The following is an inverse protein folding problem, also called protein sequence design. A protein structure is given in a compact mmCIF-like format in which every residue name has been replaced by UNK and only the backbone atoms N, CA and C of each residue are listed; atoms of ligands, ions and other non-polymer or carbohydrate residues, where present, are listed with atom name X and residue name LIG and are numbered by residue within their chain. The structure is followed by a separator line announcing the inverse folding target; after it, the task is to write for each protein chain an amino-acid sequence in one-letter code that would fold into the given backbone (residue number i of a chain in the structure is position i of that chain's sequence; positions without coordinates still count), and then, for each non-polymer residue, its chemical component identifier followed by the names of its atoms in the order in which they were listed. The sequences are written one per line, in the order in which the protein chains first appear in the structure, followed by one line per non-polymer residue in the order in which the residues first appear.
data_IF_422402445560
#
_entry.id   IF_422402445560
#
_cell.length_a   1.000
_cell.length_b   1.000
_cell.length_c   1.000
_cell.angle_alpha   90.00
_cell.angle_beta   90.00
_cell.angle_gamma   90.00
#
_symmetry.space_group_name_H-M   'P 1'
#
loop_
_entity.id
_entity.type
_entity.pdbx_description
1 polymer ?
#
# COMPACT_ATOMS: atom_id res chain seq x y z
N UNK A 1 39.98 9.67 -5.65
CA UNK A 1 38.77 8.73 -5.95
C UNK A 1 37.98 9.48 -7.50
N UNK A 2 38.22 8.63 -8.30
CA UNK A 2 37.74 9.58 -9.42
C UNK A 2 36.40 9.03 -9.97
N UNK A 3 35.64 10.38 -9.22
CA UNK A 3 33.81 10.42 -9.70
C UNK A 3 34.22 10.08 -11.39
N UNK A 4 33.74 9.29 -12.00
CA UNK A 4 33.40 8.66 -12.92
C UNK A 4 32.48 9.36 -13.89
N UNK A 5 32.49 10.38 -14.28
CA UNK A 5 31.84 11.17 -15.80
C UNK A 5 31.44 10.03 -16.47
N UNK A 6 30.27 9.64 -16.59
CA UNK A 6 30.00 9.18 -17.79
C UNK A 6 28.56 9.36 -18.48
N UNK A 7 27.72 10.26 -17.26
CA UNK A 7 26.74 10.40 -17.64
C UNK A 7 25.50 11.12 -18.90
N UNK A 8 26.40 10.47 -20.17
CA UNK A 8 25.74 11.00 -21.26
C UNK A 8 24.78 9.57 -22.31
N UNK A 9 25.05 8.45 -21.27
CA UNK A 9 23.72 7.07 -22.01
C UNK A 9 22.74 6.99 -21.32
N UNK A 10 21.63 7.03 -21.73
CA UNK A 10 20.39 6.89 -21.40
C UNK A 10 20.44 5.95 -20.32
N UNK A 11 20.06 5.78 -19.02
CA UNK A 11 20.06 5.11 -18.10
C UNK A 11 18.38 4.14 -18.00
N UNK A 12 18.03 3.12 -17.83
CA UNK A 12 16.91 2.31 -17.49
C UNK A 12 16.03 3.18 -16.78
N UNK A 13 15.45 3.61 -16.38
CA UNK A 13 14.32 3.99 -15.41
C UNK A 13 14.67 3.59 -14.06
N UNK A 14 14.46 2.10 -14.34
CA UNK A 14 14.10 0.79 -13.07
C UNK A 14 15.68 0.51 -12.39
N UNK A 15 16.99 1.22 -13.61
CA UNK A 15 18.45 0.96 -12.52
C UNK A 15 18.49 2.28 -11.44
N UNK A 16 17.83 3.50 -12.62
CA UNK A 16 18.07 4.48 -11.38
C UNK A 16 16.92 4.68 -10.00
N UNK A 17 15.77 4.44 -10.15
CA UNK A 17 15.09 3.68 -8.96
C UNK A 17 15.41 3.12 -8.11
N UNK A 18 15.98 1.99 -8.72
CA UNK A 18 16.90 1.62 -7.62
C UNK A 18 18.03 1.82 -6.97
N UNK A 19 19.19 2.25 -8.07
CA UNK A 19 19.85 2.85 -7.20
C UNK A 19 19.55 4.15 -6.35
N UNK A 20 17.99 4.90 -6.21
CA UNK A 20 17.89 5.85 -5.14
C UNK A 20 17.65 4.81 -3.95
N UNK A 21 17.05 3.60 -4.41
CA UNK A 21 16.35 3.11 -3.03
C UNK A 21 17.75 2.56 -2.41
N UNK A 22 18.96 2.02 -3.30
CA UNK A 22 20.17 1.23 -2.02
C UNK A 22 20.95 3.13 -1.49
N UNK A 23 20.99 3.66 -2.26
CA UNK A 23 21.64 5.16 -1.47
C UNK A 23 20.63 5.30 -0.22
N UNK A 24 19.33 5.86 -0.29
CA UNK A 24 18.74 5.68 1.11
C UNK A 24 19.01 4.71 2.24
N UNK A 25 19.25 2.92 1.61
CA UNK A 25 19.53 2.07 2.78
C UNK A 25 21.08 2.33 3.42
N UNK A 26 21.35 3.20 2.26
CA UNK A 26 23.38 3.57 2.91
C UNK A 26 23.22 4.18 3.81
N UNK A 27 22.44 5.34 3.28
CA UNK A 27 22.35 6.74 4.68
C UNK A 27 21.90 6.26 6.14
N UNK A 28 20.87 4.84 6.31
CA UNK A 28 20.22 5.17 7.20
C UNK A 28 19.01 3.68 7.26
N UNK A 29 18.05 3.17 8.53
CA UNK A 29 17.03 2.61 8.52
C UNK A 29 16.86 3.42 7.75
N UNK A 30 15.85 2.92 6.96
CA UNK A 30 14.22 3.31 6.12
C UNK A 30 12.93 2.16 6.25
N UNK A 31 12.18 2.73 5.52
CA UNK A 31 10.52 1.92 6.03
C UNK A 31 10.35 1.88 4.67
N UNK A 32 9.08 0.92 3.99
CA UNK A 32 9.06 1.04 2.73
C UNK A 32 8.02 2.39 2.20
N UNK A 33 7.62 2.83 3.04
CA UNK A 33 6.99 4.92 2.53
C UNK A 33 7.95 5.35 2.25
N UNK A 34 9.26 5.99 2.74
CA UNK A 34 10.05 6.50 2.54
C UNK A 34 10.33 6.46 1.51
N UNK A 35 10.65 4.62 1.01
CA UNK A 35 11.58 4.18 -0.29
C UNK A 35 10.98 4.86 -1.23
N UNK A 36 9.51 4.20 -0.87
CA UNK A 36 8.16 5.19 -2.39
C UNK A 36 8.43 6.26 -2.36
N UNK A 37 8.57 6.96 -1.27
CA UNK A 37 8.61 8.55 -1.54
C UNK A 37 9.97 9.08 -2.35
N UNK A 38 10.74 8.01 -1.95
CA UNK A 38 12.16 8.56 -2.56
C UNK A 38 12.23 8.12 -4.17
N UNK A 39 11.79 7.09 -3.87
CA UNK A 39 12.26 6.26 -5.58
C UNK A 39 10.87 6.97 -6.82
N UNK A 40 10.00 6.79 -5.91
CA UNK A 40 8.63 6.87 -7.19
C UNK A 40 8.83 5.32 -7.49
N UNK A 41 8.80 4.55 -6.69
CA UNK A 41 8.23 3.08 -7.23
C UNK A 41 6.37 2.59 -6.23
N UNK A 42 5.99 1.59 -7.19
CA UNK A 42 5.16 1.27 -6.33
C UNK A 42 5.28 0.15 -4.98
N UNK A 43 4.36 0.33 -4.11
CA UNK A 43 4.65 -1.08 -2.49
C UNK A 43 5.42 -1.87 -3.23
N UNK A 44 4.74 -2.71 -4.18
CA UNK A 44 4.62 -4.02 -5.07
C UNK A 44 6.52 -4.29 -4.91
N UNK A 45 6.67 -3.09 -5.91
CA UNK A 45 7.94 -3.34 -6.65
C UNK A 45 9.08 -3.20 -5.73
N UNK A 46 8.90 -2.23 -4.81
CA UNK A 46 9.84 -1.84 -3.11
C UNK A 46 9.81 -3.50 -2.65
N UNK A 47 8.49 -4.06 -2.03
CA UNK A 47 8.43 -5.24 -1.86
C UNK A 47 9.10 -6.60 -2.07
N UNK A 48 9.11 -6.14 -3.71
CA UNK A 48 10.19 -7.31 -4.30
C UNK A 48 11.53 -7.24 -4.53
N UNK A 49 11.47 -5.90 -4.72
CA UNK A 49 13.33 -5.67 -4.47
C UNK A 49 13.96 -5.84 -2.57
N UNK A 50 13.25 -4.98 -1.71
CA UNK A 50 13.54 -5.67 -0.70
C UNK A 50 13.95 -7.56 -0.30
N UNK A 51 12.87 -7.82 -0.71
CA UNK A 51 12.26 -9.49 -0.74
C UNK A 51 13.76 -9.73 -1.12
N UNK A 52 14.52 -9.69 -3.09
CA UNK A 52 15.43 -10.17 -3.28
C UNK A 52 16.48 -9.72 -2.53
N UNK A 53 17.13 -8.37 -1.89
CA UNK A 53 18.26 -7.77 -1.14
C UNK A 53 17.89 -9.37 0.60
N UNK A 54 17.03 -9.25 0.60
CA UNK A 54 16.79 -10.08 1.96
C UNK A 54 16.98 -11.61 2.08
N UNK A 55 17.22 -11.97 0.67
CA UNK A 55 17.50 -12.89 -0.18
C UNK A 55 18.66 -13.89 -0.47
N UNK A 56 19.56 -12.83 -0.90
CA UNK A 56 20.85 -12.21 -0.73
C UNK A 56 22.08 -11.92 0.53
N UNK A 57 20.77 -11.40 1.84
CA UNK A 57 21.30 -11.40 2.96
C UNK A 57 22.28 -9.99 3.38
N UNK A 58 21.76 -9.05 2.09
CA UNK A 58 22.47 -7.54 2.04
C UNK A 58 21.44 -6.77 3.18
N UNK A 59 20.13 -7.18 3.46
CA UNK A 59 19.25 -5.95 4.06
C UNK A 59 18.75 -7.21 4.99
N UNK A 60 18.56 -6.72 6.17
CA UNK A 60 17.45 -7.31 7.38
C UNK A 60 17.01 -6.05 8.24
N UNK A 61 15.67 -6.82 8.61
CA UNK A 61 14.98 -6.05 9.32
C UNK A 61 15.09 -5.49 10.93
N UNK A 62 15.52 -4.66 10.68
CA UNK A 62 16.28 -4.28 11.88
C UNK A 62 15.10 -3.63 13.16
N UNK A 63 14.12 -3.62 13.10
CA UNK A 63 13.20 -2.71 13.99
C UNK A 63 11.43 -2.94 13.10
N UNK A 64 9.85 -3.10 14.05
CA UNK A 64 8.91 -3.18 13.41
C UNK A 64 8.40 -1.76 13.84
N UNK A 65 7.71 -1.02 13.32
CA UNK A 65 6.67 0.05 13.78
C UNK A 65 5.62 0.52 13.38
N UNK A 66 4.87 1.05 14.25
CA UNK A 66 2.92 1.13 14.23
C UNK A 66 2.91 1.88 12.78
N UNK A 67 1.85 1.16 12.30
CA UNK A 67 1.04 1.86 11.57
C UNK A 67 0.04 2.77 11.96
N UNK A 68 -0.85 3.86 11.02
CA UNK A 68 -2.06 4.52 11.41
C UNK A 68 -2.71 3.93 12.34
N UNK A 69 -3.02 2.59 12.48
CA UNK A 69 -4.18 1.83 13.00
C UNK A 69 -3.20 1.34 14.47
N UNK A 70 -2.38 1.87 14.14
CA UNK A 70 -1.38 1.04 15.84
C UNK A 70 -1.25 -0.44 15.61
N UNK A 71 -0.88 -0.77 14.65
CA UNK A 71 -0.21 -1.78 14.52
C UNK A 71 1.19 -2.26 13.82
N UNK A 72 1.73 -3.04 14.44
CA UNK A 72 3.45 -2.91 14.47
C UNK A 72 3.10 -3.74 13.14
N UNK A 73 3.06 -3.20 11.58
CA UNK A 73 2.98 -3.67 10.82
C UNK A 73 4.65 -2.89 9.53
N UNK A 74 5.03 -1.92 9.77
CA UNK A 74 5.81 -1.34 9.00
C UNK A 74 7.43 -2.05 9.61
N UNK A 75 7.77 -2.78 8.54
CA UNK A 75 9.34 -3.12 8.56
C UNK A 75 10.36 -1.87 8.09
N UNK A 76 11.14 -1.65 8.97
CA UNK A 76 11.85 -0.86 9.31
C UNK A 76 12.87 -2.02 8.80
N UNK A 77 13.79 -1.09 7.46
CA UNK A 77 14.81 -1.88 6.94
C UNK A 77 16.71 -1.70 7.08
N UNK A 78 17.08 -2.29 7.49
CA UNK A 78 18.67 -1.82 7.90
C UNK A 78 19.83 -2.35 7.12
N UNK A 79 20.49 -1.92 6.52
CA UNK A 79 21.80 -2.38 5.51
C UNK A 79 22.57 -2.94 6.17
N UNK A 80 22.90 -4.02 5.30
CA UNK A 80 24.34 -4.71 6.17
C UNK A 80 23.83 -5.95 6.78
N UNK A 81 24.59 -7.16 6.63
CA UNK A 81 24.44 -8.32 7.51
C UNK A 81 23.76 -8.74 8.67
N UNK A 82 22.76 -9.49 8.71
CA UNK A 82 22.01 -9.34 10.03
C UNK A 82 21.08 -10.24 10.37
N UNK A 83 20.35 -10.53 10.88
CA UNK A 83 19.34 -11.46 11.48
C UNK A 83 17.85 -10.37 11.42
N UNK A 84 17.09 -10.93 10.83
CA UNK A 84 15.51 -10.51 10.72
C UNK A 84 15.60 -10.33 12.19
N UNK A 85 14.76 -9.54 12.54
CA UNK A 85 13.84 -9.35 14.04
C UNK A 85 12.68 -9.71 13.80
N UNK A 86 12.32 -10.70 15.25
CA UNK A 86 10.45 -11.29 14.82
C UNK A 86 10.06 -10.41 14.89
N UNK A 87 8.39 -10.26 14.36
CA UNK A 87 7.39 -9.13 15.09
C UNK A 87 6.90 -9.11 16.59
N UNK A 88 6.55 -8.46 17.19
CA UNK A 88 6.00 -8.49 18.40
C UNK A 88 4.73 -9.53 18.00
N UNK A 89 4.62 -10.59 18.57
CA UNK A 89 3.10 -11.01 18.49
C UNK A 89 2.31 -10.86 19.94
N UNK A 90 1.23 -9.85 19.79
CA UNK A 90 0.30 -9.91 21.17
C UNK A 90 -0.04 -11.03 21.40
N UNK A 91 -0.17 -11.12 23.08
CA UNK A 91 -1.03 -12.36 23.67
C UNK A 91 -2.08 -12.11 23.95
N UNK A 92 -2.73 -13.65 23.44
CA UNK A 92 -4.62 -13.68 23.64
C UNK A 92 -4.73 -12.84 24.62
N UNK A 93 -4.58 -12.62 25.53
CA UNK A 93 -5.02 -12.30 26.66
C UNK A 93 -5.19 -10.37 26.46
N UNK A 94 -3.98 -10.01 25.80
CA UNK A 94 -4.09 -8.57 25.42
C UNK A 94 -4.67 -8.32 24.02
N UNK A 95 -4.84 -8.90 23.24
CA UNK A 95 -5.99 -9.00 22.28
C UNK A 95 -7.48 -8.57 22.88
N UNK A 96 -7.54 -9.96 23.95
CA UNK A 96 -8.87 -10.06 24.62
C UNK A 96 -9.26 -8.55 25.31
N UNK A 97 -8.32 -7.67 25.77
CA UNK A 97 -8.63 -6.49 25.91
C UNK A 97 -8.70 -5.71 25.62
N UNK A 98 -8.06 -5.39 24.40
CA UNK A 98 -8.30 -4.20 23.40
C UNK A 98 -9.41 -4.47 22.90
N UNK A 99 -10.05 -5.26 22.48
CA UNK A 99 -11.47 -6.01 21.61
C UNK A 99 -12.51 -5.41 22.44
N UNK A 100 -12.45 -5.71 23.98
CA UNK A 100 -13.25 -5.40 24.79
C UNK A 100 -13.18 -3.67 25.10
N UNK A 101 -11.98 -3.17 25.18
CA UNK A 101 -11.97 -1.78 25.52
C UNK A 101 -12.54 -0.92 23.97
N UNK A 102 -12.26 -1.38 22.95
CA UNK A 102 -12.88 -0.94 21.78
C UNK A 102 -14.43 -1.12 21.61
N UNK A 103 -15.29 -2.23 22.39
CA UNK A 103 -16.18 -2.46 22.46
C UNK A 103 -16.94 -1.07 23.63
N UNK A 104 -16.39 -1.01 24.85
CA UNK A 104 -16.19 0.00 25.36
C UNK A 104 -16.63 1.49 24.68
N UNK A 105 -15.34 1.63 24.44
CA UNK A 105 -15.10 2.71 23.24
C UNK A 105 -16.49 3.02 22.42
N UNK A 106 -16.71 1.82 21.12
CA UNK A 106 -18.04 2.15 20.62
C UNK A 106 -19.28 2.42 21.43
N UNK A 107 -19.31 2.12 22.82
CA UNK A 107 -21.15 1.78 23.56
C UNK A 107 -20.79 3.71 23.99
N UNK A 108 -19.23 3.87 24.32
CA UNK A 108 -19.26 5.56 25.00
C UNK A 108 -20.00 6.54 23.23
N UNK A 109 -19.57 6.21 22.49
CA UNK A 109 -19.78 7.23 21.31
C UNK A 109 -21.15 6.78 21.10
N UNK A 110 -21.94 8.15 21.46
CA UNK A 110 -23.63 8.29 21.50
C UNK A 110 -24.34 7.80 20.27
N UNK A 111 -24.95 7.04 19.51
CA UNK A 111 -25.57 6.75 18.35
C UNK A 111 -26.06 8.30 17.83
N UNK A 112 -26.20 9.39 18.42
CA UNK A 112 -26.89 10.15 18.29
C UNK A 112 -26.46 11.59 17.81
N UNK A 113 -24.53 11.12 17.82
CA UNK A 113 -23.79 12.33 16.98
C UNK A 113 -23.18 12.52 15.67
N UNK A 114 -24.22 11.40 14.64
CA UNK A 114 -24.15 11.73 13.24
C UNK A 114 -24.91 12.95 12.91
N UNK A 115 -24.24 13.95 12.86
CA UNK A 115 -24.77 15.13 12.67
C UNK A 115 -25.67 14.88 11.30
N UNK A 116 -26.55 15.33 11.02
CA UNK A 116 -27.92 15.38 9.65
C UNK A 116 -26.49 16.90 8.70
N UNK A 117 -25.78 15.75 7.94
CA UNK A 117 -25.57 16.36 6.38
C UNK A 117 -26.56 16.83 5.49
N UNK A 118 -28.13 17.81 5.73
CA UNK A 118 -28.92 17.32 4.94
C UNK A 118 -28.30 18.09 3.59
N UNK A 119 -28.34 17.60 2.57
CA UNK A 119 -27.37 17.63 1.13
C UNK A 119 -27.96 16.82 0.05
N UNK A 120 -28.94 15.92 0.55
CA UNK A 120 -29.36 15.69 -0.47
C UNK A 120 -30.99 15.72 -1.27
N UNK A 121 -30.77 16.96 -1.35
CA UNK A 121 -31.99 17.32 -2.41
C UNK A 121 -32.39 16.75 -3.55
N UNK A 122 -32.84 14.95 -3.38
CA UNK A 122 -33.26 14.20 -3.94
C UNK A 122 -34.33 14.33 -4.08
N UNK A 123 -35.47 15.54 -4.38
CA UNK A 123 -36.49 15.65 -4.69
C UNK A 123 -37.07 15.14 -5.85
N UNK A 124 -37.87 13.89 -5.59
CA UNK A 124 -38.16 13.13 -6.70
C UNK A 124 -39.80 13.66 -6.60
N UNK A 125 -40.24 14.45 -7.75
CA UNK A 125 -41.54 14.98 -7.74
C UNK A 125 -42.55 13.97 -8.38
N UNK A 126 -43.26 13.70 -7.50
CA UNK A 126 -44.93 13.25 -8.04
C UNK A 126 -45.30 13.81 -8.83
N UNK A 127 -45.08 13.16 -10.13
CA UNK A 127 -46.24 14.01 -11.16
C UNK A 127 -45.30 14.43 -12.83
N UNK A 128 -44.27 13.99 -12.77
CA UNK A 128 -43.73 14.13 -14.21
C UNK A 128 -43.39 13.13 -15.05
N UNK A 129 -43.84 12.97 -16.10
CA UNK A 129 -43.65 11.81 -16.95
C UNK A 129 -42.28 11.12 -17.31
N UNK A 130 -42.65 9.88 -17.23
CA UNK A 130 -41.03 8.96 -17.53
C UNK A 130 -40.52 9.69 -19.22
N UNK A 131 -39.12 10.05 -18.97
CA UNK A 131 -38.53 10.39 -20.37
C UNK A 131 -38.53 8.93 -21.10
N UNK A 132 -39.33 9.06 -22.70
CA UNK A 132 -38.97 8.10 -23.45
C UNK A 132 -37.46 7.13 -23.53
N UNK A 133 -37.30 6.00 -23.44
CA UNK A 133 -36.33 5.10 -23.17
C UNK A 133 -35.87 5.27 -24.85
N UNK A 134 -35.16 5.75 -25.02
CA UNK A 134 -34.49 5.63 -26.49
C UNK A 134 -33.80 4.44 -26.31
N UNK A 135 -33.99 3.05 -26.99
CA UNK A 135 -33.87 1.96 -27.58
C UNK A 135 -32.63 2.29 -28.33
N UNK A 136 -30.79 2.19 -27.46
CA UNK A 136 -30.14 2.69 -28.01
C UNK A 136 -29.57 0.71 -28.71
N UNK A 137 -29.44 0.75 -29.86
CA UNK A 137 -29.53 -0.66 -30.27
C UNK A 137 -28.02 -1.38 -29.77
N UNK A 138 -27.85 -2.23 -29.86
CA UNK A 138 -26.86 -3.27 -29.23
C UNK A 138 -26.17 -3.66 -30.33
N UNK A 139 -25.14 -3.25 -30.86
CA UNK A 139 -24.35 -4.02 -31.98
C UNK A 139 -24.06 -5.39 -31.94
N UNK A 140 -24.77 -6.10 -32.14
CA UNK A 140 -24.49 -7.46 -32.61
C UNK A 140 -22.96 -7.76 -33.16
N UNK A 141 -22.17 -8.53 -32.48
CA UNK A 141 -20.89 -8.78 -32.93
C UNK A 141 -19.91 -8.90 -31.40
N UNK A 142 -20.29 -9.95 -30.97
CA UNK A 142 -19.06 -10.78 -29.78
C UNK A 142 -17.73 -11.36 -30.44
N UNK A 143 -16.84 -10.90 -29.51
CA UNK A 143 -16.00 -12.45 -29.70
C UNK A 143 -14.58 -11.29 -28.79
N UNK A 144 -14.90 -11.61 -27.90
CA UNK A 144 -13.78 -11.77 -26.59
C UNK A 144 -13.21 -12.98 -26.46
N UNK A 145 -12.19 -12.66 -27.04
CA UNK A 145 -10.86 -14.05 -27.22
C UNK A 145 -10.58 -14.20 -25.70
N UNK A 146 -10.93 -15.00 -25.03
CA UNK A 146 -10.39 -15.52 -23.80
C UNK A 146 -8.98 -16.21 -23.85
N UNK A 147 -7.52 -15.56 -23.75
CA UNK A 147 -6.60 -16.43 -24.09
C UNK A 147 -6.10 -16.72 -22.39
N UNK A 148 -6.36 -18.46 -22.27
CA UNK A 148 -5.74 -19.12 -21.50
C UNK A 148 -4.41 -18.51 -21.66
N UNK A 149 -3.31 -18.36 -20.73
CA UNK A 149 -2.23 -18.53 -20.74
C UNK A 149 -1.81 -19.37 -19.07
N UNK A 150 -1.99 -20.52 -18.80
CA UNK A 150 -1.71 -21.18 -17.02
C UNK A 150 0.06 -21.80 -18.07
N UNK A 151 0.99 -21.54 -17.10
CA UNK A 151 2.14 -22.41 -16.98
C UNK A 151 2.82 -23.14 -18.49
N UNK A 152 3.97 -22.08 -18.27
CA UNK A 152 5.42 -23.22 -18.31
C UNK A 152 6.52 -21.66 -17.89
#
# INVERSE_FOLDING_TARGET
MQATDNLKKPVRLGALSMAKVISALLEGPCSVPELMGLSGLSTNTVHEYMRALRKEGVVHIGAWDKDATGRESLRIFKFGPGKDVPRGKKTKAQIAKECRQRKKAAQRVDPCAVGDGQDASFFWPTGAEAPPILKTKTPAGAHVHWSENRLR
#
